data_IF_714177321304
#
_entry.id   IF_714177321304
#
_cell.length_a   1.000
_cell.length_b   1.000
_cell.length_c   1.000
_cell.angle_alpha   90.00
_cell.angle_beta   90.00
_cell.angle_gamma   90.00
#
_symmetry.space_group_name_H-M   'P 1'
#
loop_
_entity.id
_entity.type
_entity.pdbx_description
1 polymer ?
#
# COMPACT_ATOMS: atom_id res chain seq x y z
N UNK A 1 -6.46 -8.52 -25.92
CA UNK A 1 -5.23 -7.76 -25.49
C UNK A 1 -5.13 -8.24 -24.24
N UNK A 2 -5.66 -7.66 -23.52
CA UNK A 2 -5.74 -7.81 -21.92
C UNK A 2 -5.49 -9.37 -21.76
N UNK A 3 -5.97 -10.27 -22.22
CA UNK A 3 -5.85 -11.72 -21.30
C UNK A 3 -4.32 -12.34 -22.09
N UNK A 4 -3.92 -11.91 -22.94
CA UNK A 4 -2.06 -12.16 -23.46
C UNK A 4 -1.31 -11.45 -22.30
N UNK A 5 -1.81 -10.42 -22.09
CA UNK A 5 -0.61 -9.76 -20.94
C UNK A 5 -0.79 -10.46 -19.69
N UNK A 6 -1.70 -10.58 -19.10
CA UNK A 6 -2.00 -11.14 -17.84
C UNK A 6 -1.72 -12.91 -17.48
N UNK A 7 -1.40 -13.28 -19.12
CA UNK A 7 -1.27 -14.59 -19.31
C UNK A 7 0.02 -14.75 -18.90
N UNK A 8 1.17 -14.21 -20.32
CA UNK A 8 2.36 -13.54 -19.99
C UNK A 8 2.99 -13.32 -18.79
N UNK A 9 2.11 -12.65 -18.04
CA UNK A 9 2.86 -12.23 -16.17
C UNK A 9 2.56 -13.77 -15.37
N UNK A 10 1.48 -14.44 -15.40
CA UNK A 10 1.57 -15.39 -15.14
C UNK A 10 2.65 -16.56 -15.41
N UNK A 11 2.90 -16.82 -16.65
CA UNK A 11 3.62 -17.98 -17.00
C UNK A 11 5.15 -17.04 -16.50
N UNK A 12 5.42 -16.27 -16.86
CA UNK A 12 6.89 -15.56 -16.12
C UNK A 12 7.09 -15.88 -14.39
N UNK A 13 5.91 -15.56 -14.04
CA UNK A 13 5.49 -15.89 -12.25
C UNK A 13 6.18 -17.27 -12.01
N UNK A 14 5.70 -18.31 -12.91
CA UNK A 14 5.95 -19.87 -12.69
C UNK A 14 7.34 -19.68 -12.59
N UNK A 15 8.20 -18.98 -13.17
CA UNK A 15 9.62 -19.28 -13.30
C UNK A 15 10.64 -19.39 -11.99
N UNK A 16 11.82 -19.93 -11.37
CA UNK A 16 12.49 -19.49 -10.72
C UNK A 16 12.43 -17.86 -10.24
N UNK A 17 12.57 -17.63 -9.11
CA UNK A 17 13.03 -15.65 -9.34
C UNK A 17 14.60 -15.62 -9.60
N UNK A 18 15.56 -16.20 -9.68
CA UNK A 18 17.25 -16.33 -10.42
C UNK A 18 16.66 -16.24 -11.50
N UNK A 19 15.97 -16.44 -12.90
CA UNK A 19 15.62 -16.89 -13.55
C UNK A 19 15.24 -15.77 -14.01
N UNK A 20 14.23 -15.31 -13.63
CA UNK A 20 13.36 -13.87 -13.89
C UNK A 20 14.50 -13.09 -13.70
N UNK A 21 15.68 -13.12 -13.14
CA UNK A 21 16.49 -11.71 -12.67
C UNK A 21 17.35 -12.13 -13.69
N UNK A 22 17.78 -13.17 -14.17
CA UNK A 22 18.60 -13.44 -15.44
C UNK A 22 18.27 -12.50 -16.93
N UNK A 23 16.37 -12.82 -17.04
CA UNK A 23 15.54 -12.74 -18.33
C UNK A 23 15.65 -10.88 -17.81
N UNK A 24 15.55 -10.63 -17.10
CA UNK A 24 15.32 -9.13 -16.47
C UNK A 24 16.46 -8.27 -16.94
N UNK A 25 17.77 -9.42 -17.10
CA UNK A 25 18.97 -8.46 -16.96
C UNK A 25 19.45 -8.41 -18.19
N UNK A 26 18.74 -9.62 -19.26
CA UNK A 26 19.25 -9.63 -20.80
C UNK A 26 17.96 -9.06 -21.43
N UNK A 27 16.78 -8.32 -20.86
CA UNK A 27 16.05 -7.15 -21.03
C UNK A 27 16.63 -6.07 -20.89
N UNK A 28 17.55 -5.64 -19.58
CA UNK A 28 18.10 -4.23 -19.72
C UNK A 28 19.38 -4.37 -20.23
N UNK A 29 20.44 -4.87 -21.25
CA UNK A 29 21.34 -5.17 -22.06
C UNK A 29 21.93 -3.98 -22.04
N UNK A 30 23.16 -3.58 -21.91
CA UNK A 30 24.19 -2.89 -22.00
C UNK A 30 23.47 -1.53 -21.01
N UNK A 31 22.46 -1.34 -20.55
CA UNK A 31 21.92 -0.11 -19.77
C UNK A 31 22.18 -0.37 -18.38
N UNK A 32 21.98 -1.69 -18.15
CA UNK A 32 22.32 -2.02 -16.79
C UNK A 32 22.92 -3.53 -16.48
N UNK A 33 24.59 -2.56 -16.17
CA UNK A 33 25.81 -3.66 -16.11
C UNK A 33 25.84 -4.20 -14.53
N UNK A 34 24.88 -4.32 -13.56
CA UNK A 34 25.01 -4.41 -12.08
C UNK A 34 24.42 -5.90 -12.05
N UNK A 35 24.85 -6.96 -11.17
CA UNK A 35 23.50 -7.57 -10.29
C UNK A 35 22.16 -7.31 -9.47
N UNK A 36 21.32 -7.96 -10.46
CA UNK A 36 19.88 -7.05 -9.94
C UNK A 36 20.29 -8.20 -8.56
N UNK A 37 19.90 -7.32 -7.46
CA UNK A 37 19.60 -7.96 -6.24
C UNK A 37 17.70 -7.71 -5.81
N UNK A 38 17.66 -8.07 -4.60
CA UNK A 38 16.05 -8.27 -4.25
C UNK A 38 15.39 -6.43 -4.08
N UNK A 39 16.16 -5.51 -4.23
CA UNK A 39 16.04 -4.07 -3.55
C UNK A 39 15.61 -3.51 -5.03
N UNK A 40 14.68 -2.27 -4.37
CA UNK A 40 14.50 -1.17 -6.11
C UNK A 40 15.61 0.01 -5.38
N UNK A 41 16.80 -0.50 -6.19
CA UNK A 41 18.03 0.73 -6.26
C UNK A 41 17.41 1.31 -7.56
N UNK A 42 17.81 2.86 -7.26
CA UNK A 42 17.30 4.00 -8.38
C UNK A 42 18.08 3.94 -9.57
N UNK A 43 19.11 3.27 -9.39
CA UNK A 43 19.58 3.01 -10.86
C UNK A 43 19.52 1.92 -11.86
N UNK A 44 18.80 1.18 -11.42
CA UNK A 44 17.41 -0.03 -11.69
C UNK A 44 16.26 0.42 -12.20
N UNK A 45 15.49 1.12 -11.31
CA UNK A 45 14.61 1.81 -11.45
C UNK A 45 14.26 2.86 -12.28
N UNK A 46 15.36 3.02 -12.77
CA UNK A 46 15.96 4.18 -13.89
C UNK A 46 16.13 3.59 -14.97
N UNK A 47 16.95 2.72 -14.89
CA UNK A 47 17.08 1.48 -16.78
C UNK A 47 16.39 0.89 -16.74
N UNK A 48 14.94 0.29 -16.26
CA UNK A 48 13.63 -0.11 -16.49
C UNK A 48 12.71 0.49 -17.08
N UNK A 49 12.45 1.77 -16.08
CA UNK A 49 12.10 2.94 -16.81
C UNK A 49 11.91 4.01 -18.20
N UNK A 50 13.62 3.52 -18.41
CA UNK A 50 13.75 4.09 -19.58
C UNK A 50 14.05 3.18 -20.60
N UNK A 51 13.63 1.84 -20.44
CA UNK A 51 12.68 0.96 -21.43
C UNK A 51 11.83 0.76 -21.57
N UNK A 52 10.73 1.31 -20.68
CA UNK A 52 9.77 1.31 -20.81
C UNK A 52 9.26 2.53 -21.77
N UNK A 53 9.40 3.42 -21.20
CA UNK A 53 9.11 4.87 -21.64
C UNK A 53 10.92 5.62 -22.48
N UNK A 54 10.98 5.29 -23.24
CA UNK A 54 12.51 5.89 -23.90
C UNK A 54 12.27 7.05 -24.32
N UNK A 55 10.93 7.67 -24.75
CA UNK A 55 11.03 9.25 -24.77
C UNK A 55 10.81 10.13 -23.94
N UNK A 56 10.42 9.98 -22.60
CA UNK A 56 9.85 10.54 -21.19
C UNK A 56 10.89 10.14 -20.00
N UNK A 57 11.05 11.28 -19.09
CA UNK A 57 11.94 11.07 -17.96
C UNK A 57 10.71 10.45 -16.93
N UNK A 58 11.44 9.69 -15.54
CA UNK A 58 10.82 9.18 -14.37
C UNK A 58 10.06 10.77 -14.06
N UNK A 59 11.27 11.51 -13.81
CA UNK A 59 10.51 12.74 -12.88
C UNK A 59 9.71 13.97 -13.87
N UNK A 60 9.55 12.99 -14.96
CA UNK A 60 8.20 14.48 -15.74
C UNK A 60 6.90 13.17 -15.45
N UNK A 61 7.20 11.96 -15.72
CA UNK A 61 5.95 11.00 -15.99
C UNK A 61 5.20 11.09 -14.55
N UNK A 62 5.52 11.28 -12.94
CA UNK A 62 5.28 10.82 -12.51
C UNK A 62 4.63 12.74 -11.43
N UNK A 63 5.00 13.88 -12.28
CA UNK A 63 4.59 15.36 -12.16
C UNK A 63 2.93 14.99 -12.33
N UNK A 64 2.53 13.98 -13.41
CA UNK A 64 0.94 14.11 -13.75
C UNK A 64 0.17 13.20 -12.43
N UNK A 65 0.71 12.92 -11.70
CA UNK A 65 0.08 11.86 -10.27
C UNK A 65 -0.69 12.91 -9.63
N UNK A 66 -2.01 12.53 -9.32
CA UNK A 66 -2.84 13.19 -8.57
C UNK A 66 -2.57 13.46 -7.22
N UNK A 67 -1.58 12.77 -6.54
CA UNK A 67 -0.95 12.94 -5.14
C UNK A 67 0.88 13.59 -5.21
N UNK A 68 0.90 13.97 -6.70
CA UNK A 68 2.52 14.10 -7.04
C UNK A 68 2.81 15.53 -5.39
N UNK A 69 4.15 15.28 -4.88
CA UNK A 69 4.75 16.06 -4.14
C UNK A 69 6.14 16.44 -4.54
N UNK A 70 6.62 17.58 -4.75
CA UNK A 70 7.86 17.67 -4.89
C UNK A 70 8.97 17.60 -4.20
N UNK A 71 8.34 16.94 -2.59
CA UNK A 71 9.20 16.88 -1.35
C UNK A 71 9.23 15.26 -1.79
N UNK A 72 8.81 14.72 -2.27
CA UNK A 72 9.11 13.14 -2.38
C UNK A 72 10.66 12.95 -2.59
N UNK A 73 11.09 11.65 -2.21
CA UNK A 73 12.37 11.23 -2.00
C UNK A 73 12.61 11.08 -3.99
N UNK A 74 14.01 10.63 -3.93
CA UNK A 74 14.13 10.40 -5.62
C UNK A 74 13.20 8.48 -6.13
N UNK A 75 13.74 7.99 -4.61
CA UNK A 75 12.87 7.04 -5.03
C UNK A 75 11.28 6.51 -4.45
N UNK A 76 11.14 7.31 -4.14
CA UNK A 76 9.45 7.42 -4.19
C UNK A 76 8.82 7.63 -5.64
N UNK A 77 9.47 9.13 -5.83
CA UNK A 77 9.50 9.36 -7.53
C UNK A 77 9.19 8.64 -8.58
N UNK A 78 10.60 8.15 -8.74
CA UNK A 78 11.02 6.60 -9.57
C UNK A 78 10.06 5.29 -9.57
N UNK A 79 10.07 5.04 -8.09
CA UNK A 79 8.69 3.63 -7.92
C UNK A 79 7.50 4.13 -8.19
N UNK A 80 6.73 5.16 -8.34
CA UNK A 80 5.53 5.90 -8.62
C UNK A 80 5.45 6.14 -9.93
N UNK A 81 6.42 6.16 -10.68
CA UNK A 81 6.67 6.92 -12.22
C UNK A 81 6.41 5.25 -12.69
N UNK A 82 7.43 4.13 -12.12
CA UNK A 82 7.45 2.82 -12.88
C UNK A 82 6.07 2.24 -12.82
N UNK A 83 5.36 2.71 -11.65
CA UNK A 83 3.90 1.68 -11.11
C UNK A 83 3.22 2.51 -12.56
N UNK A 84 2.85 3.64 -12.61
CA UNK A 84 2.30 4.45 -13.81
C UNK A 84 2.32 3.77 -14.72
N UNK A 85 3.25 3.67 -15.54
CA UNK A 85 4.05 2.90 -16.52
C UNK A 85 3.09 1.49 -16.21
N UNK A 86 3.70 0.83 -15.22
CA UNK A 86 3.11 -0.67 -15.27
C UNK A 86 1.64 -0.79 -15.15
N UNK A 87 1.21 0.13 -14.74
CA UNK A 87 -0.73 0.47 -14.96
C UNK A 87 -0.87 0.15 -16.24
N UNK A 88 -0.34 1.19 -17.10
CA UNK A 88 -0.57 1.70 -17.76
C UNK A 88 -0.40 0.28 -19.42
N UNK A 89 0.56 -0.23 -19.13
CA UNK A 89 1.60 -1.49 -20.12
C UNK A 89 0.29 -2.97 -19.52
N UNK A 90 0.45 -3.44 -18.20
CA UNK A 90 0.46 -4.74 -17.63
C UNK A 90 -0.50 -4.50 -16.80
N UNK A 91 -1.60 -3.85 -16.86
CA UNK A 91 -2.57 -3.42 -16.16
C UNK A 91 -2.29 -3.86 -14.38
N UNK A 92 -1.23 -3.29 -13.83
CA UNK A 92 -1.08 -3.56 -12.58
C UNK A 92 -1.61 -2.98 -12.04
N UNK A 93 -2.57 -3.27 -10.84
CA UNK A 93 -3.15 -2.26 -10.29
C UNK A 93 -2.68 -1.07 -9.69
N UNK A 94 -3.47 0.04 -9.87
CA UNK A 94 -3.12 1.45 -9.15
C UNK A 94 -2.31 1.88 -7.61
N UNK A 95 -3.34 0.83 -7.51
CA UNK A 95 -2.97 0.44 -5.38
C UNK A 95 -2.09 0.16 -5.06
N UNK A 96 -1.49 -0.65 -5.95
CA UNK A 96 -0.59 -1.69 -5.50
C UNK A 96 0.69 -1.50 -5.72
N UNK A 97 1.59 -0.79 -5.21
CA UNK A 97 2.81 -0.11 -4.80
C UNK A 97 4.06 -0.77 -5.07
N UNK A 98 4.98 -0.48 -5.50
CA UNK A 98 6.20 -1.02 -5.77
C UNK A 98 7.10 -1.01 -4.85
N UNK A 99 7.06 -1.80 -4.01
CA UNK A 99 8.25 -1.86 -2.76
C UNK A 99 9.82 -2.59 -3.08
N UNK A 100 9.21 -4.04 -3.55
CA UNK A 100 10.44 -4.40 -3.60
C UNK A 100 10.33 -5.19 -4.83
N UNK A 101 11.47 -6.44 -5.61
CA UNK A 101 11.70 -7.04 -6.15
C UNK A 101 11.36 -8.38 -5.78
N UNK A 102 9.95 -8.40 -6.09
CA UNK A 102 9.30 -9.51 -5.88
C UNK A 102 9.27 -10.25 -7.74
N UNK A 103 9.13 -11.70 -7.46
CA UNK A 103 8.56 -12.19 -8.82
C UNK A 103 7.51 -11.92 -9.53
N UNK A 104 6.60 -11.02 -9.07
CA UNK A 104 5.58 -10.46 -9.49
C UNK A 104 5.83 -9.31 -10.50
N UNK A 105 6.49 -8.05 -9.74
CA UNK A 105 7.17 -6.92 -9.76
C UNK A 105 8.31 -7.34 -11.72
N UNK A 106 8.80 -7.98 -11.12
CA UNK A 106 9.80 -8.68 -12.02
C UNK A 106 9.15 -9.31 -13.07
N UNK A 107 8.62 -9.79 -13.15
CA UNK A 107 7.62 -10.50 -13.99
C UNK A 107 6.91 -9.39 -15.35
N UNK A 108 6.12 -8.48 -14.22
CA UNK A 108 5.69 -6.70 -14.76
C UNK A 108 6.54 -6.18 -15.64
N UNK A 109 7.39 -6.00 -15.17
CA UNK A 109 9.03 -5.22 -16.02
C UNK A 109 9.04 -6.08 -17.05
N UNK A 110 9.92 -6.71 -16.91
CA UNK A 110 9.73 -7.87 -18.41
C UNK A 110 8.91 -7.71 -19.64
N UNK A 111 7.58 -7.61 -19.44
CA UNK A 111 6.59 -8.43 -20.03
C UNK A 111 6.22 -6.45 -20.49
N UNK A 112 6.42 -5.73 -19.82
CA UNK A 112 6.36 -3.78 -19.85
C UNK A 112 7.64 -3.74 -20.83
N UNK A 113 9.00 -4.00 -20.31
CA UNK A 113 9.88 -4.01 -21.66
C UNK A 113 9.48 -4.13 -23.21
N UNK A 114 9.21 -6.01 -23.05
CA UNK A 114 9.00 -6.49 -24.17
C UNK A 114 7.99 -5.48 -25.36
N UNK A 115 6.58 -5.34 -24.75
CA UNK A 115 5.76 -4.80 -25.38
C UNK A 115 6.65 -3.42 -26.00
N UNK A 116 7.57 -2.84 -25.56
CA UNK A 116 8.12 -1.43 -26.04
C UNK A 116 8.87 -1.92 -27.19
N UNK A 117 9.43 -3.05 -27.46
CA UNK A 117 10.27 -3.09 -28.43
C UNK A 117 9.54 -3.77 -29.84
N UNK A 118 8.12 -4.29 -29.78
CA UNK A 118 7.44 -4.77 -30.56
C UNK A 118 6.70 -3.64 -31.27
N UNK A 119 7.43 -2.61 -31.18
CA UNK A 119 6.17 -1.42 -31.88
C UNK A 119 4.85 -1.31 -33.02
N UNK A 120 4.61 -0.44 -32.78
CA UNK A 120 3.22 -0.29 -33.45
C UNK A 120 1.27 -1.58 -33.45
N UNK A 121 1.33 -1.45 -32.17
CA UNK A 121 -0.11 -1.29 -32.16
C UNK A 121 -0.32 -0.32 -31.19
N UNK A 122 -1.34 0.37 -31.54
CA UNK A 122 -2.04 1.67 -30.94
C UNK A 122 -3.22 0.57 -30.03
N UNK A 123 -2.84 0.67 -28.56
CA UNK A 123 -3.90 0.28 -27.67
C UNK A 123 -4.43 1.16 -27.67
N UNK A 124 -5.82 0.37 -27.64
CA UNK A 124 -7.17 1.69 -27.71
C UNK A 124 -6.97 1.65 -26.18
N UNK A 125 -7.24 3.24 -25.89
CA UNK A 125 -7.12 3.39 -24.62
C UNK A 125 -7.59 2.88 -23.78
N UNK A 126 -7.26 2.33 -22.67
CA UNK A 126 -7.58 1.32 -21.68
C UNK A 126 -9.52 0.94 -21.75
N UNK A 127 -9.85 0.03 -22.54
CA UNK A 127 -11.05 -0.34 -22.18
C UNK A 127 -11.31 -0.31 -20.77
N UNK A 128 -12.15 0.79 -20.46
CA UNK A 128 -12.06 1.39 -19.17
C UNK A 128 -13.54 0.09 -17.93
N UNK A 129 -12.66 -0.67 -17.64
CA UNK A 129 -13.68 -1.27 -16.85
C UNK A 129 -13.95 -0.73 -15.41
N UNK A 130 -14.94 0.20 -16.14
CA UNK A 130 -15.21 1.65 -15.28
C UNK A 130 -16.09 0.63 -14.41
N UNK A 131 -16.05 0.07 -13.48
CA UNK A 131 -16.71 0.01 -11.87
C UNK A 131 -16.23 1.30 -11.28
N UNK A 132 -17.23 2.61 -11.06
CA UNK A 132 -17.16 2.88 -9.70
C UNK A 132 -16.56 2.44 -8.28
N UNK A 133 -15.88 2.75 -7.40
CA UNK A 133 -15.76 1.68 -6.51
C UNK A 133 -17.12 2.17 -5.86
N UNK A 134 -18.04 1.21 -4.83
CA UNK A 134 -19.10 1.76 -4.17
C UNK A 134 -19.09 2.76 -3.65
N UNK A 135 -20.44 3.82 -3.91
CA UNK A 135 -20.20 4.70 -3.00
C UNK A 135 -20.60 4.40 -1.73
N UNK A 136 -19.60 5.49 -0.41
CA UNK A 136 -19.79 5.68 0.89
C UNK A 136 -20.44 6.80 1.24
N UNK A 137 -22.03 6.71 1.77
CA UNK A 137 -22.60 7.43 2.31
C UNK A 137 -22.17 8.02 3.66
N UNK A 138 -22.53 6.71 4.75
CA UNK A 138 -22.26 6.86 5.91
C UNK A 138 -20.80 6.48 6.37
N UNK A 139 -20.47 6.69 7.69
CA UNK A 139 -19.04 6.22 8.10
C UNK A 139 -19.90 5.97 9.52
N UNK A 140 -19.97 4.03 10.05
CA UNK A 140 -20.58 4.12 11.48
C UNK A 140 -19.45 4.96 12.33
N UNK A 141 -20.34 4.82 13.51
CA UNK A 141 -19.66 5.59 14.63
C UNK A 141 -18.77 5.18 14.99
N UNK A 142 -17.56 5.83 15.81
CA UNK A 142 -16.95 5.18 16.55
C UNK A 142 -17.03 4.93 17.68
N UNK A 143 -16.50 3.87 18.78
CA UNK A 143 -16.97 3.52 19.78
C UNK A 143 -15.88 4.00 20.38
N UNK A 144 -15.05 4.63 20.42
CA UNK A 144 -13.84 5.66 21.08
C UNK A 144 -14.41 7.16 21.00
N UNK A 145 -14.53 7.79 22.29
CA UNK A 145 -15.08 9.51 22.92
C UNK A 145 -14.26 9.97 22.47
N UNK A 146 -12.42 9.48 22.97
CA UNK A 146 -11.46 10.07 23.30
C UNK A 146 -10.76 9.41 22.09
N UNK A 147 -10.02 10.82 21.23
CA UNK A 147 -9.29 10.41 20.25
C UNK A 147 -8.28 11.40 19.90
N UNK A 148 -6.76 11.34 19.38
CA UNK A 148 -6.15 12.33 19.57
C UNK A 148 -5.81 11.63 17.46
N UNK A 149 -5.87 13.24 16.82
CA UNK A 149 -6.09 13.31 15.97
C UNK A 149 -4.73 13.11 15.02
N UNK A 150 -4.83 12.36 13.60
CA UNK A 150 -3.46 12.15 13.24
C UNK A 150 -2.39 13.71 12.75
N UNK A 151 -2.77 15.01 12.57
CA UNK A 151 -2.87 16.32 12.85
C UNK A 151 -1.68 16.54 13.69
N UNK A 152 -2.06 16.03 14.70
CA UNK A 152 -1.32 15.79 16.45
C UNK A 152 -0.16 15.08 16.85
N UNK A 153 0.22 14.14 15.73
CA UNK A 153 0.85 13.46 15.97
C UNK A 153 2.48 13.56 15.86
N UNK A 154 3.00 14.35 14.83
CA UNK A 154 4.27 15.03 15.42
C UNK A 154 4.08 16.01 16.05
N UNK A 155 3.48 16.20 16.80
CA UNK A 155 3.40 17.34 18.35
C UNK A 155 3.63 16.47 19.24
N UNK A 156 3.77 17.67 20.58
CA UNK A 156 3.87 16.46 21.93
C UNK A 156 2.69 16.55 22.74
N UNK A 157 1.57 16.32 21.40
CA UNK A 157 -0.32 16.38 22.21
C UNK A 157 0.24 14.97 22.22
N UNK A 158 0.98 13.89 20.97
CA UNK A 158 1.16 12.27 21.03
C UNK A 158 1.80 12.18 22.30
N UNK A 159 3.09 12.97 22.53
CA UNK A 159 3.47 12.60 23.81
C UNK A 159 2.71 12.35 25.45
N UNK A 160 1.96 13.29 25.51
CA UNK A 160 1.38 14.08 26.41
C UNK A 160 -0.16 12.89 26.50
N UNK A 161 -0.75 12.43 25.11
CA UNK A 161 -1.91 11.88 25.69
C UNK A 161 -1.30 10.52 25.70
N UNK A 162 -0.10 9.75 25.35
CA UNK A 162 0.24 8.23 25.49
C UNK A 162 0.36 8.10 26.95
N UNK A 163 0.92 9.42 27.39
CA UNK A 163 1.24 9.56 29.34
C UNK A 163 0.27 9.39 29.78
N UNK A 164 -0.86 10.25 29.74
CA UNK A 164 -1.87 10.58 30.48
C UNK A 164 -2.66 8.86 30.41
N UNK A 165 -2.68 8.07 29.67
CA UNK A 165 -3.18 6.80 29.33
C UNK A 165 -2.40 5.75 30.18
N UNK A 166 -1.11 6.02 30.00
CA UNK A 166 -0.01 5.33 30.73
C UNK A 166 -0.22 5.20 32.61
N UNK A 167 -0.63 4.44 33.34
CA UNK A 167 -0.45 4.42 34.67
C UNK A 167 1.34 4.00 35.06
N UNK A 168 1.54 4.33 36.35
CA UNK A 168 2.82 4.04 37.25
C UNK A 168 3.58 2.56 37.19
N UNK A 169 2.48 1.49 37.49
CA UNK A 169 2.18 0.21 37.16
C UNK A 169 2.24 -0.39 35.53
N UNK A 170 2.21 0.43 34.90
CA UNK A 170 2.24 -0.25 33.27
C UNK A 170 3.38 -0.61 32.45
N UNK A 171 3.62 -1.35 31.78
CA UNK A 171 4.42 -2.31 31.44
C UNK A 171 5.45 -1.06 30.30
N UNK A 172 6.23 -2.05 29.58
CA UNK A 172 6.97 -0.93 28.63
C UNK A 172 6.60 -1.46 27.07
N UNK A 173 5.83 -2.24 27.22
CA UNK A 173 4.86 -2.91 25.60
C UNK A 173 3.55 -2.06 25.64
N UNK A 174 3.83 -0.96 24.52
CA UNK A 174 2.26 -0.76 24.24
C UNK A 174 1.44 -1.65 22.92
N UNK A 175 -0.04 -1.98 23.37
CA UNK A 175 -0.71 -1.69 22.36
C UNK A 175 -1.16 -0.59 21.92
N UNK A 176 -1.37 -0.09 20.46
CA UNK A 176 -2.00 0.89 20.43
C UNK A 176 -3.19 0.37 18.99
N UNK A 177 -4.40 1.42 19.34
CA UNK A 177 -5.11 1.09 18.11
C UNK A 177 -4.96 2.72 17.13
N UNK A 178 -5.05 2.75 15.75
CA UNK A 178 -5.27 3.92 15.06
C UNK A 178 -6.55 3.55 14.42
N UNK A 179 -7.26 4.76 14.05
CA UNK A 179 -8.45 4.60 13.47
C UNK A 179 -8.05 4.92 12.12
N UNK A 180 -7.89 3.90 10.85
CA UNK A 180 -7.60 4.41 9.21
C UNK A 180 -8.54 4.25 8.35
N UNK A 181 -9.84 4.97 8.80
CA UNK A 181 -10.59 4.66 8.16
C UNK A 181 -10.85 6.01 6.82
N UNK A 182 -10.56 6.09 5.63
CA UNK A 182 -10.46 7.08 5.27
C UNK A 182 -11.55 8.04 5.06
N UNK A 183 -11.44 9.35 4.80
CA UNK A 183 -12.65 10.31 4.42
C UNK A 183 -13.42 9.79 3.61
N UNK A 184 -14.47 10.31 3.27
CA UNK A 184 -15.11 9.88 2.19
C UNK A 184 -15.41 10.42 1.34
N UNK A 185 -15.62 10.73 0.02
CA UNK A 185 -15.50 12.03 -1.05
C UNK A 185 -14.32 12.19 -1.75
N UNK A 186 -14.56 13.50 -2.35
CA UNK A 186 -13.22 13.74 -3.16
C UNK A 186 -12.12 13.87 -2.39
N UNK A 187 -11.79 13.65 -0.57
CA UNK A 187 -10.64 13.24 0.07
C UNK A 187 -9.87 12.03 -0.10
N UNK A 188 -10.52 11.13 -0.45
CA UNK A 188 -10.44 9.48 -0.37
C UNK A 188 -9.09 9.74 -1.38
N UNK A 189 -8.12 8.58 -0.88
CA UNK A 189 -7.18 8.32 -1.33
C UNK A 189 -7.29 7.57 -2.42
N UNK A 190 -7.05 7.86 -4.02
CA UNK A 190 -7.52 7.21 -4.93
C UNK A 190 -7.02 5.96 -5.08
N UNK A 191 -5.83 4.91 -4.38
CA UNK A 191 -5.28 3.49 -4.10
C UNK A 191 -6.67 3.26 -3.32
N UNK A 192 -7.04 3.92 -2.54
CA UNK A 192 -8.28 2.73 -1.62
C UNK A 192 -9.38 3.06 -2.10
N UNK A 193 -9.54 4.03 -3.25
CA UNK A 193 -10.76 4.24 -3.99
C UNK A 193 -10.33 3.06 -4.79
N UNK A 194 -9.43 2.98 -5.64
CA UNK A 194 -8.73 1.62 -6.61
C UNK A 194 -9.30 0.34 -6.03
N UNK A 195 -7.99 0.06 -4.72
CA UNK A 195 -8.63 -1.21 -4.36
C UNK A 195 -10.21 -1.70 -4.13
N UNK A 196 -11.04 -0.80 -3.55
CA UNK A 196 -12.08 -0.77 -3.30
C UNK A 196 -12.95 -1.37 -4.65
N UNK A 197 -12.95 -0.62 -5.61
CA UNK A 197 -13.40 -1.11 -6.92
C UNK A 197 -12.90 -2.46 -7.23
N UNK A 198 -11.68 -2.85 -7.42
CA UNK A 198 -10.95 -4.11 -7.43
C UNK A 198 -11.56 -4.98 -6.40
N UNK A 199 -11.71 -4.92 -5.18
CA UNK A 199 -12.47 -6.09 -4.28
C UNK A 199 -13.72 -6.00 -4.66
N UNK A 200 -14.84 -5.18 -4.59
CA UNK A 200 -15.85 -5.63 -5.52
C UNK A 200 -16.17 -6.11 -6.34
N UNK A 201 -15.36 -5.89 -7.49
CA UNK A 201 -15.47 -7.10 -8.65
C UNK A 201 -14.93 -8.37 -7.73
N UNK A 202 -13.98 -8.87 -7.19
CA UNK A 202 -13.19 -10.19 -7.33
C UNK A 202 -14.48 -10.51 -6.16
N UNK A 203 -15.29 -10.22 -5.55
CA UNK A 203 -15.83 -10.52 -4.34
C UNK A 203 -17.23 -11.13 -5.00
N UNK A 204 -17.73 -10.32 -5.87
CA UNK A 204 -19.11 -10.47 -7.10
C UNK A 204 -18.64 -12.19 -8.05
N UNK A 205 -17.35 -12.21 -8.25
CA UNK A 205 -16.60 -13.43 -8.66
C UNK A 205 -16.36 -14.60 -7.72
N UNK A 206 -16.41 -14.18 -6.84
CA UNK A 206 -16.16 -15.50 -5.50
C UNK A 206 -14.82 -15.54 -5.27
N UNK A 207 -13.92 -14.86 -5.81
CA UNK A 207 -12.61 -15.00 -5.24
C UNK A 207 -11.82 -14.80 -4.00
N UNK A 208 -11.13 -15.56 -3.51
CA UNK A 208 -10.56 -15.10 -2.01
C UNK A 208 -10.08 -13.68 -1.73
N UNK A 209 -10.42 -13.21 -1.01
CA UNK A 209 -9.57 -12.15 -0.49
C UNK A 209 -8.68 -12.19 0.43
N UNK A 210 -7.03 -11.50 0.28
CA UNK A 210 -5.96 -11.08 1.68
C UNK A 210 -6.55 -10.06 2.57
N UNK A 211 -5.96 -10.19 3.51
CA UNK A 211 -6.48 -9.40 4.94
C UNK A 211 -6.79 -8.01 4.89
N UNK A 212 -5.76 -7.05 3.27
CA UNK A 212 -6.13 -5.90 2.80
C UNK A 212 -6.76 -5.97 2.37
N UNK A 213 -7.40 -6.33 1.61
CA UNK A 213 -9.08 -6.28 0.48
C UNK A 213 -10.24 -6.51 1.40
N UNK A 214 -9.81 -7.59 2.35
CA UNK A 214 -11.39 -7.22 3.45
C UNK A 214 -10.93 -6.26 4.26
N UNK A 215 -10.28 -5.67 4.63
CA UNK A 215 -10.51 -3.92 4.86
C UNK A 215 -10.85 -3.22 3.84
N UNK A 216 -10.46 -2.94 2.08
CA UNK A 216 -11.07 -2.54 1.77
C UNK A 216 -13.14 -3.03 1.00
N UNK A 217 -12.82 -4.07 1.62
CA UNK A 217 -14.65 -4.65 1.36
C UNK A 217 -15.01 -4.18 2.67
N UNK A 218 -14.61 -3.85 3.99
CA UNK A 218 -15.47 -3.49 4.74
C UNK A 218 -15.77 -1.99 5.05
N UNK A 219 -14.43 -0.95 3.88
CA UNK A 219 -14.87 0.35 3.94
C UNK A 219 -16.55 0.10 2.84
N UNK A 220 -16.45 -0.76 1.47
CA UNK A 220 -17.18 -0.75 0.97
C UNK A 220 -19.38 -1.24 1.17
N UNK A 221 -18.48 -1.77 2.93
CA UNK A 221 -20.04 -1.74 3.81
C UNK A 221 -20.03 -0.47 4.40
N UNK A 222 -19.52 0.62 4.02
CA UNK A 222 -19.53 1.49 5.31
C UNK A 222 -18.78 1.08 6.62
N UNK A 223 -18.13 -0.14 6.84
CA UNK A 223 -17.45 -0.13 8.65
C UNK A 223 -16.36 0.59 8.54
N UNK A 224 -15.95 0.79 9.97
CA UNK A 224 -14.68 1.91 10.15
C UNK A 224 -13.61 0.67 9.94
N UNK A 225 -12.50 1.19 9.79
CA UNK A 225 -11.16 0.32 9.96
C UNK A 225 -10.02 0.84 10.58
N UNK A 226 -9.75 -0.18 11.59
CA UNK A 226 -8.88 0.36 12.78
C UNK A 226 -7.56 -0.74 12.34
N UNK A 227 -6.53 -0.19 12.74
CA UNK A 227 -4.93 -0.52 12.95
C UNK A 227 -4.88 -1.21 13.76
N UNK A 228 -4.40 -2.19 14.77
CA UNK A 228 -3.74 -2.53 16.02
C UNK A 228 -2.27 -2.91 15.53
N UNK A 229 -1.22 -1.94 16.11
CA UNK A 229 -0.10 -2.50 16.34
C UNK A 229 0.41 -2.49 17.96
N UNK A 230 1.82 -2.91 17.95
CA UNK A 230 2.22 -3.28 19.23
C UNK A 230 3.62 -2.38 19.36
N UNK A 231 4.44 -1.97 20.24
CA UNK A 231 5.73 -1.31 20.39
C UNK A 231 6.09 -1.02 21.34
N UNK A 232 7.74 -0.59 21.99
CA UNK A 232 8.15 -0.47 22.84
C UNK A 232 8.00 0.97 23.01
N UNK A 233 8.31 1.54 21.94
CA UNK A 233 7.93 3.17 21.93
C UNK A 233 6.95 3.53 21.04
N UNK A 234 5.63 3.67 21.63
CA UNK A 234 4.94 4.01 20.62
C UNK A 234 4.73 5.45 19.72
N UNK A 235 5.11 6.70 20.87
CA UNK A 235 5.14 7.67 19.96
C UNK A 235 6.00 7.50 18.63
N UNK A 236 6.61 6.97 18.83
CA UNK A 236 7.85 6.89 17.53
C UNK A 236 7.34 5.92 16.52
N UNK A 237 6.57 4.81 16.62
CA UNK A 237 6.36 3.60 15.86
C UNK A 237 4.78 4.68 15.08
N UNK A 238 3.75 5.34 15.93
CA UNK A 238 3.31 6.10 15.58
C UNK A 238 3.08 6.81 14.39
N UNK A 239 4.58 7.95 14.75
CA UNK A 239 4.65 8.71 13.52
C UNK A 239 5.55 7.86 12.40
N UNK A 240 6.18 6.56 12.37
CA UNK A 240 6.21 6.15 11.12
C UNK A 240 5.36 5.69 10.58
N UNK A 241 4.03 5.47 11.35
CA UNK A 241 2.94 5.13 10.55
C UNK A 241 2.62 6.28 9.41
N UNK A 242 2.62 7.24 9.85
CA UNK A 242 2.02 8.61 9.55
C UNK A 242 3.24 8.82 8.38
N UNK A 243 4.41 9.30 8.47
CA UNK A 243 5.73 9.33 7.63
C UNK A 243 5.91 8.24 6.48
N UNK A 244 5.29 7.07 6.85
CA UNK A 244 4.94 6.03 5.57
C UNK A 244 6.42 4.99 5.43
N UNK A 245 6.13 4.60 4.58
CA UNK A 245 7.11 3.30 3.72
C UNK A 245 8.48 3.33 4.15
N UNK A 246 8.57 4.63 3.87
CA UNK A 246 10.40 4.77 4.05
C UNK A 246 10.64 5.26 5.51
N UNK A 247 9.80 5.77 6.34
CA UNK A 247 10.04 5.33 7.77
C UNK A 247 9.69 4.39 8.10
N UNK A 248 9.05 3.02 7.78
CA UNK A 248 9.35 2.02 8.24
C UNK A 248 7.95 1.38 8.73
N UNK A 249 6.56 2.61 8.09
CA UNK A 249 5.10 2.70 8.60
C UNK A 249 4.72 1.08 8.13
N UNK A 250 4.25 0.18 8.45
CA UNK A 250 3.00 -1.16 7.80
C UNK A 250 2.78 -0.70 6.37
N UNK A 251 2.78 -1.97 6.20
CA UNK A 251 2.30 -1.79 4.64
C UNK A 251 0.83 -1.36 5.04
N UNK A 252 -0.18 -1.95 5.46
CA UNK A 252 -1.45 -1.43 5.98
C UNK A 252 -1.32 0.06 5.75
N UNK A 253 -0.98 0.38 6.80
CA UNK A 253 -0.80 1.86 6.89
C UNK A 253 -0.66 3.17 5.66
N UNK A 254 0.12 2.70 5.19
CA UNK A 254 0.66 3.38 4.10
C UNK A 254 -0.53 3.07 2.79
N UNK A 255 -1.38 2.29 2.88
CA UNK A 255 -2.45 2.23 1.93
C UNK A 255 -4.34 3.30 2.83
N UNK A 256 -3.84 2.76 3.66
CA UNK A 256 -5.16 3.71 4.91
C UNK A 256 -4.36 4.52 6.04
N UNK A 257 -4.36 5.79 5.04
CA UNK A 257 -3.39 6.20 6.45
C UNK A 257 -4.49 6.67 7.36
N UNK A 258 -3.47 6.39 9.11
CA UNK A 258 -3.96 6.62 10.21
C UNK A 258 -4.54 8.59 9.89
N UNK A 259 -6.23 8.20 10.50
CA UNK A 259 -6.94 9.65 10.71
C UNK A 259 -6.50 9.95 12.50
N UNK A 260 -6.43 8.98 13.45
CA UNK A 260 -6.58 9.14 14.73
C UNK A 260 -6.33 7.76 15.54
N UNK A 261 -5.30 8.37 16.58
CA UNK A 261 -5.23 7.46 17.55
C UNK A 261 -6.42 7.50 18.53
N UNK A 262 -7.19 5.88 18.85
CA UNK A 262 -7.98 5.89 20.07
C UNK A 262 -7.63 5.06 20.92
N UNK A 263 -6.80 4.64 21.36
CA UNK A 263 -6.74 3.80 21.97
C UNK A 263 -4.80 3.27 22.58
N UNK A 264 -4.91 2.84 23.38
CA UNK A 264 -3.03 2.79 23.64
C UNK A 264 -3.42 1.84 25.36
N UNK A 265 -2.87 0.77 25.40
CA UNK A 265 -3.18 -0.08 26.55
C UNK A 265 -1.26 -1.01 26.90
N UNK A 266 -1.01 -1.24 27.87
CA UNK A 266 0.45 -1.16 28.19
C UNK A 266 0.56 -2.77 29.46
N UNK A 267 1.32 -3.66 28.42
CA UNK A 267 2.26 -5.15 28.84
C UNK A 267 3.48 -5.02 29.67
N UNK A 268 3.58 -6.03 30.55
CA UNK A 268 4.76 -6.46 31.10
C UNK A 268 5.98 -6.60 30.09
N UNK A 269 5.04 -7.50 29.13
CA UNK A 269 6.38 -8.42 27.83
C UNK A 269 5.69 -8.19 26.43
N UNK A 270 6.85 -8.86 25.78
CA UNK A 270 6.50 -8.06 24.39
C UNK A 270 5.20 -9.30 24.26
N UNK A 271 5.91 -10.42 24.30
CA UNK A 271 4.78 -11.45 23.90
C UNK A 271 3.81 -11.64 24.28
N UNK A 272 3.31 -10.91 25.59
CA UNK A 272 1.58 -10.63 25.94
C UNK A 272 1.01 -9.45 25.25
N UNK A 273 2.06 -8.09 24.65
CA UNK A 273 1.64 -7.45 23.89
C UNK A 273 1.03 -7.99 22.63
N UNK A 274 2.51 -9.05 22.22
CA UNK A 274 1.79 -9.32 20.89
C UNK A 274 0.47 -9.96 20.60
N UNK A 275 0.53 -11.27 21.83
CA UNK A 275 -1.11 -11.80 21.99
C UNK A 275 -2.15 -10.70 22.32
N UNK A 276 -2.09 -9.64 22.45
CA UNK A 276 -3.48 -8.53 22.91
C UNK A 276 -3.57 -7.82 21.50
N UNK A 277 -2.65 -7.66 20.78
CA UNK A 277 -2.43 -7.12 19.85
C UNK A 277 -3.34 -7.68 18.70
N UNK A 278 -3.76 -9.09 18.99
CA UNK A 278 -4.27 -9.98 17.62
C UNK A 278 -5.66 -10.03 18.01
N UNK A 279 -5.13 -10.24 19.53
CA UNK A 279 -7.19 -10.32 19.99
C UNK A 279 -7.80 -9.07 20.16
N UNK A 280 -7.15 -8.05 20.11
CA UNK A 280 -7.53 -6.45 19.99
C UNK A 280 -8.09 -6.57 18.37
N UNK A 281 -7.77 -6.49 17.69
CA UNK A 281 -8.04 -6.64 16.20
C UNK A 281 -9.18 -7.51 16.07
N UNK A 282 -8.97 -8.63 17.00
CA UNK A 282 -10.25 -9.54 16.60
C UNK A 282 -11.90 -9.20 16.99
N UNK A 283 -11.32 -7.88 18.28
CA UNK A 283 -12.18 -7.71 19.10
C UNK A 283 -13.25 -6.43 18.36
N UNK A 284 -12.30 -6.07 17.76
CA UNK A 284 -12.71 -4.44 16.89
C UNK A 284 -13.04 -4.89 15.63
N UNK A 285 -13.39 -6.26 15.41
CA UNK A 285 -14.10 -6.58 13.67
C UNK A 285 -15.31 -7.25 13.87
N UNK A 286 -16.41 -6.26 14.35
CA UNK A 286 -17.88 -6.25 14.64
C UNK A 286 -18.17 -6.21 12.92
N UNK A 287 -19.09 -6.75 12.43
CA UNK A 287 -19.98 -7.32 11.29
C UNK A 287 -20.52 -5.88 10.96
N UNK A 288 -20.61 -5.45 10.11
CA UNK A 288 -21.58 -3.77 9.75
C UNK A 288 -21.33 -2.93 10.10
N UNK A 289 -20.39 -2.59 10.99
CA UNK A 289 -19.52 -1.37 11.88
C UNK A 289 -18.24 -1.18 12.03
N UNK A 290 -17.48 -2.40 12.16
CA UNK A 290 -16.15 -1.97 12.24
C UNK A 290 -14.91 -3.16 12.05
N UNK A 291 -14.17 -3.34 11.43
CA UNK A 291 -12.89 -4.49 10.61
C UNK A 291 -12.00 -3.71 11.67
N UNK A 292 -11.25 -4.72 12.43
CA UNK A 292 -9.85 -4.59 13.40
C UNK A 292 -8.66 -5.25 12.20
N UNK A 293 -7.63 -4.89 11.67
CA UNK A 293 -6.33 -5.09 11.41
C UNK A 293 -5.48 -5.34 12.55
N UNK A 294 -4.53 -6.48 12.09
CA UNK A 294 -3.17 -6.95 13.13
C UNK A 294 -2.24 -7.59 11.84
N UNK A 295 -1.48 -7.79 11.80
CA UNK A 295 -0.31 -8.04 10.94
C UNK A 295 -0.05 -9.39 11.67
#
# INVERSE_FOLDING_TARGET
MQDNTRHQVRKLKAQDKSQLKQSLADELDGIYNRQITNSLRNDLMTACFGQIEPKQGPFEKVQSHENYSPSWSNKKQLATALRMSLSERVDRPEHDGITSLNKQVIAELIVAIRQTDTSTQDRDPKSEQSGTAPERTNVSDSPFDDTLPAADFDNYALYTWIVERRTTSAGEHGVYVLDCTPPIGEDEDFRVSSLRQDVSQKSNTGQSLTKIEKAAAALNRGERLYYVGYASDVPTRIRQHVSGADSGGAKFTNLFSPQALVDVSWYQTEMTARSEERRRATELTVSGESFGYAE
#
